data_IF_860676377779
#
_entry.id   IF_860676377779
#
_cell.length_a   1.000
_cell.length_b   1.000
_cell.length_c   1.000
_cell.angle_alpha   90.00
_cell.angle_beta   90.00
_cell.angle_gamma   90.00
#
_symmetry.space_group_name_H-M   'P 1'
#
loop_
_entity.id
_entity.type
_entity.pdbx_description
1 polymer ?
#
# COMPACT_ATOMS: atom_id res chain seq x y z
N UNK A 1 -2.98 -15.50 -6.96
CA UNK A 1 -3.54 -14.16 -7.57
C UNK A 1 -4.45 -14.69 -8.31
N UNK A 2 -5.61 -14.22 -8.88
CA UNK A 2 -6.55 -14.80 -9.67
C UNK A 2 -5.85 -14.59 -11.38
N UNK A 3 -6.21 -15.14 -12.01
CA UNK A 3 -5.98 -14.66 -13.24
C UNK A 3 -6.19 -13.77 -14.16
N UNK A 4 -7.43 -13.10 -13.68
CA UNK A 4 -7.89 -11.80 -14.23
C UNK A 4 -7.09 -10.63 -13.56
N UNK A 5 -6.46 -11.18 -12.10
CA UNK A 5 -6.18 -9.61 -11.89
C UNK A 5 -4.60 -9.78 -12.02
N UNK A 6 -4.24 -10.72 -12.71
CA UNK A 6 -2.76 -10.71 -13.28
C UNK A 6 -3.07 -10.01 -14.87
N UNK A 7 -4.52 -10.37 -15.48
CA UNK A 7 -4.32 -9.86 -16.60
C UNK A 7 -4.28 -8.19 -16.49
N UNK A 8 -5.36 -7.81 -16.06
CA UNK A 8 -5.30 -6.44 -15.88
C UNK A 8 -4.53 -5.49 -14.81
N UNK A 9 -3.26 -6.14 -14.53
CA UNK A 9 -1.93 -6.09 -13.81
C UNK A 9 -0.92 -5.72 -15.19
N UNK A 10 -0.98 -6.57 -15.86
CA UNK A 10 -0.54 -6.73 -17.45
C UNK A 10 -0.78 -5.39 -18.58
N UNK A 11 -1.90 -5.56 -18.42
CA UNK A 11 -2.52 -4.13 -19.19
C UNK A 11 -2.62 -2.80 -18.62
N UNK A 12 -2.86 -2.87 -17.51
CA UNK A 12 -2.36 -1.76 -16.59
C UNK A 12 -0.98 -1.26 -17.04
N UNK A 13 0.14 -1.73 -16.56
CA UNK A 13 1.42 -1.97 -16.86
C UNK A 13 1.93 -1.01 -18.30
N UNK A 14 0.88 -1.89 -19.09
CA UNK A 14 1.00 -0.64 -20.41
C UNK A 14 0.86 0.48 -20.53
N UNK A 15 -0.55 0.64 -20.04
CA UNK A 15 -0.97 2.20 -19.83
C UNK A 15 0.32 3.31 -18.96
N UNK A 16 0.30 2.60 -17.66
CA UNK A 16 1.61 3.24 -16.92
C UNK A 16 2.68 3.70 -17.32
N UNK A 17 3.11 2.61 -18.46
CA UNK A 17 4.62 3.17 -18.97
C UNK A 17 4.46 4.16 -20.28
N UNK A 18 3.21 4.31 -20.56
CA UNK A 18 2.92 5.36 -21.61
C UNK A 18 2.17 6.74 -20.68
N UNK A 19 2.24 6.33 -19.57
CA UNK A 19 1.66 7.32 -18.76
C UNK A 19 3.00 8.34 -17.97
N UNK A 20 3.96 7.45 -17.82
CA UNK A 20 5.13 7.95 -17.48
C UNK A 20 5.96 8.57 -18.04
N UNK A 21 5.76 8.36 -19.39
CA UNK A 21 6.81 9.34 -20.63
C UNK A 21 6.26 10.47 -20.40
N UNK A 22 5.24 10.56 -20.49
CA UNK A 22 4.43 11.87 -19.71
C UNK A 22 4.81 12.58 -19.04
N UNK A 23 4.83 11.70 -17.69
CA UNK A 23 4.71 12.23 -16.63
C UNK A 23 6.22 13.07 -16.63
N UNK A 24 7.33 12.42 -17.07
CA UNK A 24 8.76 12.77 -16.47
C UNK A 24 8.76 14.02 -17.07
N UNK A 25 8.07 14.64 -18.04
CA UNK A 25 7.98 16.16 -18.68
C UNK A 25 7.72 16.79 -18.21
N UNK A 26 6.08 16.55 -17.17
CA UNK A 26 5.65 17.39 -16.62
C UNK A 26 6.42 17.26 -14.86
N UNK A 27 6.77 16.16 -14.75
CA UNK A 27 7.62 15.83 -13.26
C UNK A 27 8.07 17.12 -12.53
N UNK A 28 8.76 17.98 -13.67
CA UNK A 28 10.04 18.70 -12.96
C UNK A 28 8.84 20.08 -12.23
N UNK A 29 8.17 20.17 -12.79
CA UNK A 29 7.50 21.10 -11.42
C UNK A 29 6.48 21.08 -10.40
N UNK A 30 6.16 19.33 -10.46
CA UNK A 30 5.29 18.69 -9.91
C UNK A 30 5.78 17.86 -8.33
N UNK A 31 4.88 18.49 -7.23
CA UNK A 31 5.36 16.89 -6.17
C UNK A 31 4.67 15.74 -6.77
N UNK A 32 5.42 14.68 -5.71
CA UNK A 32 5.59 13.20 -5.56
C UNK A 32 4.62 12.72 -5.05
N UNK A 33 3.51 13.57 -4.86
CA UNK A 33 2.34 12.99 -3.85
C UNK A 33 2.15 11.48 -4.21
N UNK A 34 1.39 11.78 -5.35
CA UNK A 34 0.69 10.55 -6.31
C UNK A 34 1.30 9.36 -6.12
N UNK A 35 2.82 9.30 -6.82
CA UNK A 35 4.18 8.50 -6.43
C UNK A 35 3.58 7.89 -5.07
N UNK A 36 4.04 8.77 -4.24
CA UNK A 36 4.16 8.22 -2.62
C UNK A 36 2.83 7.61 -2.10
N UNK A 37 1.86 8.04 -2.32
CA UNK A 37 0.53 7.09 -2.59
C UNK A 37 0.42 6.15 -2.95
N UNK A 38 0.74 5.85 -4.08
CA UNK A 38 1.07 4.42 -4.60
C UNK A 38 1.83 3.41 -4.02
N UNK A 39 2.92 4.29 -3.40
CA UNK A 39 4.09 3.20 -2.81
C UNK A 39 3.71 2.79 -1.57
N UNK A 40 2.38 3.89 -0.60
CA UNK A 40 2.05 3.45 0.37
C UNK A 40 0.87 1.98 0.39
N UNK A 41 0.30 2.25 -0.37
CA UNK A 41 -0.69 1.77 -0.99
C UNK A 41 0.01 0.36 -1.08
N UNK A 42 1.12 0.49 -2.00
CA UNK A 42 1.80 -1.06 -2.03
C UNK A 42 2.34 -1.47 -0.84
N UNK A 43 3.07 -1.07 0.07
CA UNK A 43 3.39 -1.42 1.03
C UNK A 43 2.26 -1.47 2.38
N UNK A 44 0.99 -1.10 2.18
CA UNK A 44 -0.27 -1.89 3.09
C UNK A 44 -0.08 -3.31 2.59
N UNK A 45 -0.04 -3.64 0.89
CA UNK A 45 -0.65 -4.26 0.43
C UNK A 45 0.54 -5.69 1.05
N UNK A 46 1.61 -5.74 0.94
CA UNK A 46 2.70 -5.86 1.40
C UNK A 46 2.51 -6.74 2.95
N UNK A 47 2.34 -5.79 3.72
CA UNK A 47 2.26 -5.77 4.70
C UNK A 47 1.43 -6.98 5.06
N UNK A 48 -0.36 -6.77 4.81
CA UNK A 48 -1.58 -7.29 4.96
C UNK A 48 -0.65 -8.84 4.06
N UNK A 49 -0.72 -8.89 2.97
CA UNK A 49 -0.55 -10.40 1.95
C UNK A 49 1.03 -11.04 2.84
N UNK A 50 1.47 -10.60 2.82
CA UNK A 50 3.09 -11.56 3.20
C UNK A 50 3.39 -11.52 4.63
N UNK A 51 3.15 -10.65 5.40
CA UNK A 51 3.07 -10.71 7.02
C UNK A 51 1.29 -10.99 7.61
N UNK A 52 0.64 -10.01 7.67
CA UNK A 52 0.05 -9.92 8.83
C UNK A 52 -1.41 -10.90 8.16
N UNK A 53 -1.79 -11.61 7.10
CA UNK A 53 -2.71 -12.62 7.11
C UNK A 53 -1.96 -14.14 7.15
N UNK A 54 -0.37 -14.16 6.87
CA UNK A 54 -0.04 -15.42 6.91
C UNK A 54 0.42 -15.39 8.78
N UNK A 55 0.10 -14.37 9.37
CA UNK A 55 0.68 -14.70 10.64
C UNK A 55 -0.77 -14.93 11.45
N UNK A 56 -1.99 -14.62 11.10
CA UNK A 56 -3.26 -14.74 11.54
C UNK A 56 -3.53 -16.32 11.09
N UNK A 57 -3.15 -16.67 10.03
CA UNK A 57 -3.32 -18.20 9.81
C UNK A 57 -2.83 -19.04 10.47
N UNK A 58 -1.60 -19.08 11.11
CA UNK A 58 -0.95 -19.88 11.77
C UNK A 58 -1.75 -19.55 13.30
N UNK A 59 -2.07 -18.55 13.61
CA UNK A 59 -2.49 -18.05 14.80
C UNK A 59 -4.21 -18.28 15.34
N UNK A 60 -5.21 -18.21 14.30
CA UNK A 60 -6.30 -18.62 14.17
C UNK A 60 -7.25 -19.62 13.66
N UNK A 61 -7.87 -20.36 14.20
CA UNK A 61 -8.19 -21.15 14.11
C UNK A 61 -9.02 -21.34 12.59
N UNK A 62 -9.75 -19.73 12.58
CA UNK A 62 -10.32 -19.87 11.15
C UNK A 62 -10.11 -18.14 10.95
N UNK A 63 -8.71 -18.01 9.95
CA UNK A 63 -8.09 -16.67 9.80
C UNK A 63 -9.39 -15.52 8.60
N UNK A 64 -10.42 -16.71 7.91
CA UNK A 64 -11.42 -15.94 7.11
C UNK A 64 -12.45 -15.32 8.52
N UNK A 65 -12.82 -16.24 9.24
CA UNK A 65 -13.95 -15.66 10.22
C UNK A 65 -13.18 -14.39 11.08
N UNK A 66 -12.06 -14.48 11.47
CA UNK A 66 -11.20 -13.56 12.12
C UNK A 66 -11.20 -12.21 11.25
N UNK A 67 -10.78 -12.54 10.23
CA UNK A 67 -10.16 -11.06 9.47
C UNK A 67 -11.58 -10.69 9.02
N UNK A 68 -12.64 -11.17 8.38
CA UNK A 68 -13.94 -10.52 8.16
C UNK A 68 -14.88 -9.56 9.42
N UNK A 69 -14.41 -9.73 10.48
CA UNK A 69 -14.50 -8.61 11.81
C UNK A 69 -13.85 -7.59 11.39
N UNK A 70 -13.15 -6.94 10.50
CA UNK A 70 -12.72 -6.13 10.43
C UNK A 70 -13.10 -5.63 9.50
N UNK A 71 -14.38 -6.03 8.54
CA UNK A 71 -14.11 -6.17 6.98
C UNK A 71 -15.04 -4.25 7.31
N UNK A 72 -15.45 -3.74 8.57
CA UNK A 72 -16.45 -1.87 8.17
C UNK A 72 -15.56 -1.57 8.76
N UNK A 73 -14.52 -1.83 10.03
CA UNK A 73 -13.92 -0.86 11.03
C UNK A 73 -12.43 -0.95 10.27
N UNK A 74 -12.09 -2.04 9.14
CA UNK A 74 -10.48 -1.85 9.00
C UNK A 74 -9.78 -2.01 10.02
N UNK A 75 -8.29 -2.63 8.99
CA UNK A 75 -7.35 -2.59 10.07
C UNK A 75 -6.09 -2.09 9.87
N UNK A 76 -5.90 -0.94 10.39
CA UNK A 76 -4.83 0.36 10.20
C UNK A 76 -3.42 -0.14 11.10
N UNK A 77 -2.52 0.35 9.84
CA UNK A 77 -0.97 0.69 10.35
C UNK A 77 -0.33 1.55 9.56
N UNK A 78 0.20 1.94 10.78
CA UNK A 78 1.29 3.32 10.12
C UNK A 78 2.51 2.62 9.81
N UNK A 79 3.28 3.55 8.83
CA UNK A 79 4.19 3.29 8.33
C UNK A 79 5.73 2.89 9.09
N UNK A 80 5.55 3.52 10.37
CA UNK A 80 6.44 2.66 11.16
C UNK A 80 6.33 1.70 11.56
N UNK A 81 5.30 0.67 11.84
CA UNK A 81 4.90 -0.05 11.82
C UNK A 81 5.36 -1.27 10.47
N UNK A 82 4.46 -0.94 9.24
CA UNK A 82 5.23 -1.25 8.30
C UNK A 82 6.62 -1.59 8.06
N UNK A 83 7.23 -0.73 7.88
CA UNK A 83 9.03 -0.21 8.28
C UNK A 83 9.30 -1.51 8.73
N UNK A 84 8.95 -2.38 10.16
CA UNK A 84 9.25 -3.05 10.86
C UNK A 84 9.50 -4.38 10.73
N UNK A 85 8.59 -4.59 9.76
CA UNK A 85 8.08 -5.90 9.10
C UNK A 85 9.39 -6.31 8.09
N UNK A 86 9.74 -7.60 8.21
CA UNK A 86 11.06 -7.63 6.96
C UNK A 86 11.00 -7.86 5.24
N UNK A 87 9.41 -7.86 5.37
CA UNK A 87 9.01 -8.99 4.34
C UNK A 87 8.48 -8.08 3.48
N UNK A 88 8.17 -6.59 4.16
CA UNK A 88 8.47 -5.55 3.04
C UNK A 88 9.12 -4.88 2.20
N UNK A 89 9.09 -4.47 1.18
CA UNK A 89 9.89 -3.79 0.09
C UNK A 89 10.76 -2.78 0.49
N UNK A 90 11.48 -2.54 1.53
CA UNK A 90 12.49 -1.62 2.68
C UNK A 90 13.27 -0.84 1.57
N UNK A 91 13.43 -0.86 0.24
CA UNK A 91 14.05 0.45 -0.47
C UNK A 91 12.27 0.88 -0.59
N UNK A 92 11.50 0.18 -0.91
CA UNK A 92 10.07 1.15 -0.98
C UNK A 92 10.08 2.32 0.13
N UNK A 93 10.33 1.89 1.42
CA UNK A 93 10.09 2.57 2.33
C UNK A 93 10.89 3.94 2.51
N UNK A 94 12.23 3.10 2.32
CA UNK A 94 13.13 4.81 2.24
C UNK A 94 12.87 5.25 1.01
N UNK A 95 12.01 5.12 0.08
CA UNK A 95 11.62 6.27 -0.78
C UNK A 95 10.60 7.35 -0.64
N UNK A 96 9.75 6.93 0.51
CA UNK A 96 8.65 8.11 1.39
C UNK A 96 9.24 8.88 1.63
N UNK A 97 9.71 9.66 0.52
CA UNK A 97 10.37 11.08 1.19
C UNK A 97 9.79 12.23 0.05
N UNK A 98 9.21 13.65 0.51
CA UNK A 98 8.85 14.42 -0.17
C UNK A 98 9.97 14.99 -1.18
N UNK A 99 9.81 15.00 -2.58
CA UNK A 99 10.56 15.75 -3.32
C UNK A 99 11.26 16.90 -3.53
N UNK A 100 10.11 17.59 -2.73
CA UNK A 100 10.06 19.52 -2.24
C UNK A 100 10.78 19.74 -1.56
N UNK A 101 10.81 18.80 -0.11
CA UNK A 101 11.20 19.50 0.98
C UNK A 101 12.26 18.37 1.08
N UNK A 102 12.49 17.70 0.50
CA UNK A 102 14.08 16.22 0.88
C UNK A 102 13.24 15.65 2.23
N UNK A 103 12.32 16.16 2.86
CA UNK A 103 12.20 15.67 4.19
C UNK A 103 11.07 14.21 3.83
N UNK A 104 11.26 12.94 5.02
CA UNK A 104 10.84 11.87 5.08
C UNK A 104 9.38 11.95 5.48
N UNK A 105 8.21 11.56 4.87
CA UNK A 105 6.93 10.94 5.44
C UNK A 105 7.18 11.16 7.16
N UNK A 106 6.15 11.44 7.55
CA UNK A 106 5.79 11.26 8.81
C UNK A 106 5.67 9.61 8.83
N UNK A 107 6.51 8.82 9.32
CA UNK A 107 6.05 7.52 9.61
C UNK A 107 4.48 6.88 10.69
N UNK A 108 4.20 8.08 11.50
CA UNK A 108 3.46 7.77 12.73
C UNK A 108 1.60 8.21 11.91
N UNK A 109 2.08 9.27 11.18
CA UNK A 109 0.75 9.73 10.50
C UNK A 109 0.10 9.66 9.28
N UNK A 110 1.03 8.76 8.89
CA UNK A 110 1.09 8.24 7.57
C UNK A 110 0.52 6.73 7.55
N UNK A 111 -0.35 6.01 6.85
CA UNK A 111 -1.20 4.81 7.65
C UNK A 111 -1.68 4.58 6.51
N UNK A 112 -2.37 2.84 6.52
CA UNK A 112 -3.26 2.37 5.28
C UNK A 112 -3.93 2.26 6.44
N UNK A 113 -5.48 1.83 5.79
CA UNK A 113 -6.24 0.62 6.55
C UNK A 113 -6.62 0.22 5.64
N UNK A 114 -6.38 -1.49 5.61
CA UNK A 114 -7.07 -2.57 5.14
C UNK A 114 -8.56 -3.23 5.29
N UNK A 115 -9.15 -3.07 4.54
CA UNK A 115 -10.76 -3.66 4.44
C UNK A 115 -10.71 -5.25 3.74
N UNK A 116 -10.65 -6.11 4.95
CA UNK A 116 -11.27 -7.53 4.33
C UNK A 116 -12.40 -7.40 3.63
N UNK A 117 -12.46 -8.08 2.57
CA UNK A 117 -13.55 -8.38 1.63
C UNK A 117 -13.91 -9.96 1.23
N UNK A 118 -15.15 -10.19 0.83
CA UNK A 118 -15.67 -11.40 0.40
C UNK A 118 -14.80 -12.02 -0.58
N UNK A 119 -14.47 -13.19 -0.40
CA UNK A 119 -14.35 -14.15 0.07
C UNK A 119 -13.57 -14.14 1.57
N UNK A 120 -12.69 -13.04 1.83
CA UNK A 120 -11.56 -13.27 2.91
C UNK A 120 -10.73 -13.80 2.78
N UNK A 121 -9.63 -13.85 1.61
CA UNK A 121 -8.93 -14.62 1.56
C UNK A 121 -7.94 -13.40 1.60
N UNK A 122 -6.55 -13.91 1.17
CA UNK A 122 -5.21 -13.55 1.50
C UNK A 122 -4.78 -11.54 0.39
N UNK A 123 -5.66 -12.01 -0.57
CA UNK A 123 -5.29 -11.09 -1.76
C UNK A 123 -7.14 -9.94 -1.54
N UNK A 124 -8.06 -10.79 -0.74
CA UNK A 124 -9.71 -9.92 -1.10
C UNK A 124 -9.35 -9.11 -0.02
N UNK A 125 -9.42 -7.75 -0.13
CA UNK A 125 -9.21 -6.51 0.86
C UNK A 125 -9.35 -5.05 -0.32
N UNK A 126 -9.54 -4.17 0.53
CA UNK A 126 -9.67 -2.76 -0.13
C UNK A 126 -8.52 -1.78 0.45
N UNK A 127 -7.52 -0.97 0.06
CA UNK A 127 -6.39 -0.38 1.00
C UNK A 127 -7.01 0.99 1.15
N UNK A 128 -6.90 2.26 2.03
CA UNK A 128 -7.38 3.25 1.61
C UNK A 128 -5.93 3.40 2.55
N UNK A 129 -5.13 4.61 2.17
CA UNK A 129 -4.11 5.47 2.24
C UNK A 129 -4.50 6.96 3.45
N UNK A 130 -3.43 7.24 4.12
CA UNK A 130 -3.75 8.98 4.88
C UNK A 130 -2.29 9.15 4.48
N UNK A 131 -1.67 9.78 3.31
CA UNK A 131 -0.28 10.53 3.38
C UNK A 131 0.02 11.53 4.08
N UNK A 132 1.03 11.38 4.94
CA UNK A 132 1.20 12.70 5.89
C UNK A 132 3.09 13.09 5.04
N UNK A 133 3.31 13.77 4.18
CA UNK A 133 4.61 13.96 3.68
C UNK A 133 4.31 15.54 3.69
N UNK A 134 3.88 16.39 4.39
CA UNK A 134 4.42 17.72 4.40
C UNK A 134 3.36 18.24 3.01
N UNK A 135 3.09 17.76 1.73
CA UNK A 135 2.46 18.36 0.55
C UNK A 135 0.92 19.29 1.40
N UNK A 136 1.41 20.27 0.57
CA UNK A 136 0.38 21.36 1.01
C UNK A 136 -1.22 20.80 0.26
N UNK A 137 -2.37 21.30 0.95
CA UNK A 137 -3.44 20.69 0.56
C UNK A 137 -4.32 22.21 -0.21
#
# INVERSE_FOLDING_TARGET
MSKKKLGIIIGAAVIVVAALVIGIVLYFGRSNEKTLTTNLTKLGEQFYTEFYYPSQEKSQEDVKEFVKTFEKTGIKVNLENIAKVSKVDQDLVKSMVNNKTKKECDKTASYVIIYPEKPYGKTDYKVEVNLDCGFKK
#
